data_IF_542911078187
#
_entry.id   IF_542911078187
#
_cell.length_a   1.000
_cell.length_b   1.000
_cell.length_c   1.000
_cell.angle_alpha   90.00
_cell.angle_beta   90.00
_cell.angle_gamma   90.00
#
_symmetry.space_group_name_H-M   'P 1'
#
loop_
_entity.id
_entity.type
_entity.pdbx_description
1 polymer ?
#
# COMPACT_ATOMS: atom_id res chain seq x y z
N UNK A 1 2.67 17.17 22.51
CA UNK A 1 1.78 16.57 20.96
C UNK A 1 1.44 15.41 21.12
N UNK A 2 0.38 15.58 20.45
CA UNK A 2 -0.80 14.53 20.00
C UNK A 2 -0.01 13.39 19.16
N UNK A 3 0.32 12.10 19.51
CA UNK A 3 1.03 11.23 18.51
C UNK A 3 0.35 10.39 17.79
N UNK A 4 0.78 10.47 16.25
CA UNK A 4 -0.18 9.26 15.33
C UNK A 4 0.55 7.50 15.98
N UNK A 5 -0.06 6.75 15.48
CA UNK A 5 0.55 5.38 15.52
C UNK A 5 0.20 4.75 13.99
N UNK A 6 1.46 4.13 13.47
CA UNK A 6 1.17 3.31 12.36
C UNK A 6 1.69 2.12 12.50
N UNK A 7 0.48 1.21 12.33
CA UNK A 7 -0.33 0.07 12.65
C UNK A 7 0.72 -0.96 11.00
N UNK A 8 0.94 -1.59 11.12
CA UNK A 8 2.05 -2.32 10.56
C UNK A 8 3.19 -1.81 10.35
N UNK A 9 3.81 -1.08 11.05
CA UNK A 9 5.39 0.05 10.98
C UNK A 9 6.51 -0.73 10.30
N UNK A 10 6.32 -1.73 11.27
CA UNK A 10 7.33 -2.83 10.53
C UNK A 10 7.69 -3.62 8.81
N UNK A 11 6.65 -3.01 8.29
CA UNK A 11 6.09 -4.01 6.86
C UNK A 11 6.99 -2.67 5.68
N UNK A 12 6.52 -3.34 4.76
CA UNK A 12 7.42 -2.46 3.13
C UNK A 12 6.60 -0.98 3.69
N UNK A 13 5.47 -0.43 3.56
CA UNK A 13 4.92 1.16 3.33
C UNK A 13 5.02 1.20 4.66
N UNK A 14 5.48 0.61 6.45
CA UNK A 14 5.42 1.28 7.65
C UNK A 14 7.06 1.82 7.42
N UNK A 15 7.47 1.16 6.60
CA UNK A 15 9.35 1.69 6.39
C UNK A 15 9.69 2.75 5.78
N UNK A 16 8.68 2.91 4.33
CA UNK A 16 8.79 3.88 3.85
C UNK A 16 8.25 5.21 4.66
N UNK A 17 7.46 5.36 5.47
CA UNK A 17 7.07 6.02 6.31
C UNK A 17 7.81 6.29 7.53
N UNK A 18 8.59 5.60 8.14
CA UNK A 18 9.53 5.45 8.80
C UNK A 18 10.75 6.46 8.68
N UNK A 19 11.15 6.27 7.05
CA UNK A 19 12.22 7.42 6.40
C UNK A 19 12.12 8.16 5.91
N UNK A 20 10.85 9.20 5.83
CA UNK A 20 9.94 10.28 5.73
C UNK A 20 9.74 10.94 6.93
N UNK A 21 9.39 10.03 7.67
CA UNK A 21 9.25 10.81 9.25
C UNK A 21 10.41 11.31 9.84
N UNK A 22 11.64 10.62 9.48
CA UNK A 22 12.85 10.71 10.18
C UNK A 22 13.55 12.03 9.28
N UNK A 23 13.71 12.13 8.22
CA UNK A 23 13.89 12.73 6.96
C UNK A 23 13.19 14.39 7.15
N UNK A 24 11.85 14.32 8.16
CA UNK A 24 11.52 15.58 8.22
C UNK A 24 11.46 15.78 9.49
N UNK A 25 12.03 15.06 10.48
CA UNK A 25 12.25 15.67 12.01
C UNK A 25 10.88 15.47 12.45
N UNK A 26 9.78 14.46 12.32
CA UNK A 26 8.89 14.94 12.84
C UNK A 26 8.12 13.14 14.03
N UNK A 27 10.19 12.68 14.25
CA UNK A 27 10.01 11.31 14.59
C UNK A 27 9.60 11.51 16.46
N UNK A 28 9.16 12.32 16.94
CA UNK A 28 8.78 12.37 18.09
C UNK A 28 6.63 12.86 18.15
N UNK A 29 6.64 12.82 16.71
CA UNK A 29 4.92 12.54 16.64
C UNK A 29 4.55 11.43 16.21
N UNK A 30 5.10 10.40 16.08
CA UNK A 30 4.50 9.09 15.80
C UNK A 30 5.31 7.92 16.06
N UNK A 31 4.15 6.68 16.09
CA UNK A 31 4.81 5.53 17.24
C UNK A 31 4.45 4.50 15.98
N UNK A 32 5.69 3.36 16.02
CA UNK A 32 5.75 2.36 14.95
C UNK A 32 5.51 1.60 15.66
N UNK A 33 4.03 0.80 15.22
CA UNK A 33 3.95 -0.87 15.57
C UNK A 33 4.85 -2.11 14.74
N UNK A 34 5.11 -3.28 15.43
CA UNK A 34 5.91 -4.05 15.46
C UNK A 34 5.09 -5.32 15.68
N UNK A 35 4.84 -6.45 15.05
CA UNK A 35 4.40 -7.95 15.79
C UNK A 35 5.86 -8.56 16.01
N UNK A 36 6.90 -8.94 15.00
CA UNK A 36 7.73 -10.04 14.98
C UNK A 36 8.89 -9.64 14.96
N UNK A 37 9.25 -8.36 14.21
CA UNK A 37 10.52 -7.74 13.57
C UNK A 37 10.67 -6.68 14.10
N UNK A 38 11.10 -6.38 14.96
CA UNK A 38 11.34 -4.99 16.35
C UNK A 38 12.78 -4.35 15.09
N UNK A 39 13.59 -5.10 15.01
CA UNK A 39 14.91 -4.78 14.06
C UNK A 39 14.19 -4.01 12.52
N UNK A 40 13.23 -3.85 12.50
CA UNK A 40 12.77 -3.02 11.14
C UNK A 40 11.60 -2.18 11.65
N UNK A 41 12.28 -1.54 12.58
CA UNK A 41 12.03 -0.41 13.03
C UNK A 41 13.05 0.19 13.53
N UNK A 42 13.91 1.55 13.28
CA UNK A 42 14.26 2.40 13.26
C UNK A 42 14.66 1.79 14.74
N UNK A 43 16.20 2.79 15.47
CA UNK A 43 16.07 2.60 16.71
C UNK A 43 16.08 3.94 17.37
N UNK A 44 15.73 4.85 16.23
CA UNK A 44 15.64 6.48 16.52
C UNK A 44 14.26 6.86 16.84
N UNK A 45 12.86 5.57 16.55
CA UNK A 45 11.72 6.02 16.34
C UNK A 45 11.22 5.02 17.62
N UNK A 46 9.91 5.78 18.08
CA UNK A 46 9.35 5.09 19.17
C UNK A 46 8.67 3.99 18.33
N UNK A 47 8.56 2.84 18.91
CA UNK A 47 8.08 1.96 18.81
C UNK A 47 7.44 0.97 19.53
N UNK A 48 6.26 0.11 19.74
CA UNK A 48 5.36 -0.80 20.40
C UNK A 48 5.10 -2.23 19.77
N UNK A 49 5.00 -2.98 20.48
CA UNK A 49 4.95 -4.68 20.22
C UNK A 49 3.52 -4.32 19.89
N UNK A 50 3.06 -4.76 19.08
CA UNK A 50 1.04 -4.91 18.76
C UNK A 50 1.34 -6.18 17.80
N UNK A 51 0.61 -7.41 18.37
CA UNK A 51 0.09 -8.58 17.81
C UNK A 51 -1.37 -8.54 17.76
N UNK A 52 -1.71 -8.12 16.17
CA UNK A 52 -2.85 -7.89 15.89
C UNK A 52 -3.93 -9.24 16.03
N UNK A 53 -3.42 -9.89 16.35
CA UNK A 53 -4.68 -11.66 16.18
C UNK A 53 -4.40 -11.76 17.81
N UNK A 54 -3.63 -11.07 18.71
CA UNK A 54 -3.90 -11.00 20.18
C UNK A 54 -4.75 -9.96 20.83
N UNK A 55 -6.14 -10.02 21.26
CA UNK A 55 -6.76 -9.08 21.61
C UNK A 55 -6.16 -8.34 23.05
N UNK A 56 -5.59 -8.73 23.38
CA UNK A 56 -5.06 -8.03 24.90
C UNK A 56 -3.56 -7.02 24.09
N UNK A 57 -2.52 -7.54 23.73
CA UNK A 57 -1.70 -6.42 22.52
C UNK A 57 -2.63 -5.36 22.19
N UNK A 58 -3.57 -5.58 21.52
CA UNK A 58 -4.38 -4.34 21.01
C UNK A 58 -4.93 -3.42 21.95
N UNK A 59 -4.39 -3.33 23.12
CA UNK A 59 -5.26 -2.33 23.66
C UNK A 59 -4.14 -1.25 23.67
N UNK A 60 -2.71 -0.98 23.15
CA UNK A 60 -1.79 -0.10 23.19
C UNK A 60 -2.15 0.78 21.77
N UNK A 61 -3.40 0.41 21.28
CA UNK A 61 -4.17 1.65 20.02
C UNK A 61 -5.12 2.84 21.25
N UNK A 62 -5.04 2.13 22.14
CA UNK A 62 -6.04 3.24 23.22
C UNK A 62 -5.10 4.60 23.47
N UNK A 63 -6.34 5.87 23.00
CA UNK A 63 -6.08 7.13 23.40
C UNK A 63 -4.84 7.57 22.06
N UNK A 64 -4.74 7.02 21.06
CA UNK A 64 -4.34 7.80 20.17
C UNK A 64 -5.16 8.29 19.05
N UNK A 65 -4.82 9.50 18.78
CA UNK A 65 -6.38 10.37 18.18
C UNK A 65 -6.51 10.22 16.66
N UNK A 66 -5.31 9.31 16.05
CA UNK A 66 -5.02 9.11 14.72
C UNK A 66 -4.43 7.97 14.75
N UNK A 67 -4.64 7.24 13.54
CA UNK A 67 -3.90 5.68 13.22
C UNK A 67 -3.56 6.45 11.83
N UNK A 68 -2.29 5.45 11.44
CA UNK A 68 -2.16 5.19 9.80
C UNK A 68 -2.36 3.73 10.00
N UNK A 69 -3.43 3.10 8.98
CA UNK A 69 -3.08 1.66 9.22
C UNK A 69 -2.61 0.63 7.96
N UNK A 70 -1.26 0.29 7.73
CA UNK A 70 -0.77 -0.15 6.17
C UNK A 70 -0.62 -1.74 6.59
N UNK A 71 -1.04 -2.28 7.78
CA UNK A 71 -0.81 -3.88 8.40
C UNK A 71 -1.78 -4.67 7.05
N UNK A 72 -1.42 -6.15 7.44
CA UNK A 72 -2.14 -7.32 6.75
C UNK A 72 -1.34 -7.33 5.60
N UNK A 73 -2.05 -8.63 5.36
CA UNK A 73 -1.85 -9.48 3.41
C UNK A 73 -1.61 -8.64 2.97
N UNK A 74 -0.86 -8.50 1.79
CA UNK A 74 -0.89 -8.20 0.08
C UNK A 74 -0.57 -9.56 -0.48
N UNK A 75 -0.43 -10.66 -0.14
CA UNK A 75 -0.17 -12.26 -1.04
C UNK A 75 -1.61 -12.03 -1.83
N UNK A 76 -1.16 -12.20 -2.66
CA UNK A 76 -2.41 -12.84 -3.87
C UNK A 76 -2.76 -14.38 -3.32
N UNK A 77 -1.25 -14.81 -3.33
CA UNK A 77 -1.35 -16.41 -3.66
C UNK A 77 -1.53 -16.69 -2.23
N UNK A 78 -1.12 -16.38 -1.63
CA UNK A 78 -1.86 -16.78 0.02
C UNK A 78 -3.48 -16.37 0.25
N UNK A 79 -3.76 -15.26 0.11
CA UNK A 79 -5.58 -15.29 -0.40
C UNK A 79 -5.75 -16.54 -1.11
N UNK A 80 -5.39 -16.73 -1.82
CA UNK A 80 -5.90 -17.94 -3.04
C UNK A 80 -6.18 -19.29 -2.27
N UNK A 81 -4.90 -19.65 -1.63
CA UNK A 81 -4.77 -20.69 -1.46
C UNK A 81 -4.73 -21.49 -0.03
N UNK A 82 -5.07 -20.09 0.43
CA UNK A 82 -5.62 -20.32 2.32
C UNK A 82 -6.26 -18.95 2.06
N UNK A 83 -7.47 -18.60 1.72
CA UNK A 83 -8.27 -17.63 2.53
C UNK A 83 -8.26 -17.27 3.40
N UNK A 84 -8.68 -18.35 4.27
CA UNK A 84 -9.31 -18.32 6.31
C UNK A 84 -8.07 -17.39 6.58
N UNK A 85 -6.54 -17.92 6.30
CA UNK A 85 -5.67 -17.40 6.92
C UNK A 85 -5.67 -15.43 6.46
N UNK A 86 -5.88 -15.48 5.10
CA UNK A 86 -5.95 -14.09 4.68
C UNK A 86 -6.86 -13.54 5.56
N UNK A 87 -7.47 -14.02 5.51
CA UNK A 87 -9.57 -12.74 6.35
C UNK A 87 -8.69 -13.23 7.82
N UNK A 88 -7.96 -14.00 8.33
CA UNK A 88 -7.66 -13.95 9.61
C UNK A 88 -6.23 -12.57 9.59
N UNK A 89 -5.35 -12.21 8.79
CA UNK A 89 -4.50 -11.40 8.39
C UNK A 89 -4.92 -9.80 7.80
N UNK A 90 -6.01 -10.05 6.97
CA UNK A 90 -7.10 -8.76 6.65
C UNK A 90 -8.09 -8.43 7.63
N UNK A 91 -8.93 -9.01 7.42
CA UNK A 91 -10.07 -8.85 8.23
C UNK A 91 -10.50 -8.62 9.60
N UNK A 92 -9.53 -9.67 10.40
CA UNK A 92 -9.77 -10.43 11.65
C UNK A 92 -8.51 -8.88 12.50
N UNK A 93 -7.26 -9.04 11.75
CA UNK A 93 -6.53 -7.63 12.61
C UNK A 93 -7.09 -6.62 12.25
N UNK A 94 -7.72 -6.18 11.35
CA UNK A 94 -8.31 -4.89 11.30
C UNK A 94 -9.45 -4.70 12.84
N UNK A 95 -10.43 -6.13 12.41
CA UNK A 95 -11.37 -6.11 13.79
C UNK A 95 -10.79 -5.66 14.92
N UNK A 96 -10.32 -6.50 15.46
CA UNK A 96 -9.37 -6.55 16.34
C UNK A 96 -8.86 -4.72 17.11
N UNK A 97 -8.49 -4.31 15.95
CA UNK A 97 -7.58 -2.81 15.88
C UNK A 97 -8.95 -2.30 15.87
N UNK A 98 -9.94 -2.00 15.27
CA UNK A 98 -10.86 -1.12 15.58
C UNK A 98 -12.19 -1.06 16.28
N UNK A 99 -12.14 -2.06 16.94
CA UNK A 99 -12.93 -2.18 18.52
C UNK A 99 -12.55 -1.49 19.23
N UNK A 100 -11.34 -1.16 19.13
CA UNK A 100 -10.40 -0.78 20.74
C UNK A 100 -10.04 1.11 20.03
N UNK A 101 -9.82 1.19 19.22
CA UNK A 101 -9.68 2.50 18.38
C UNK A 101 -10.35 3.36 18.28
N UNK A 102 -10.64 4.73 18.62
CA UNK A 102 -11.02 5.45 18.61
C UNK A 102 -10.86 6.76 18.17
N UNK A 103 -10.09 6.84 17.42
CA UNK A 103 -9.49 8.19 16.33
C UNK A 103 -10.03 8.47 15.13
N UNK A 104 -9.02 9.16 14.82
CA UNK A 104 -8.83 9.32 13.30
C UNK A 104 -8.40 8.38 12.20
N UNK A 105 -8.85 8.11 10.80
CA UNK A 105 -7.79 6.63 10.95
C UNK A 105 -7.74 7.09 9.12
N UNK A 106 -6.50 6.84 8.67
CA UNK A 106 -6.08 6.67 7.16
C UNK A 106 -5.51 5.34 6.90
N UNK A 107 -6.63 4.72 6.63
CA UNK A 107 -6.24 3.51 5.94
C UNK A 107 -5.87 3.06 4.31
N UNK A 108 -5.02 2.38 4.53
CA UNK A 108 -4.21 1.54 3.39
C UNK A 108 -5.11 0.38 2.81
N UNK A 109 -5.88 0.43 2.06
CA UNK A 109 -6.67 -0.28 1.24
C UNK A 109 -6.35 -0.80 -0.35
N UNK A 110 -6.58 -1.21 -1.21
CA UNK A 110 -6.30 -2.23 -2.41
C UNK A 110 -6.61 -1.65 -3.68
N UNK A 111 -6.48 -1.45 -4.98
CA UNK A 111 -7.35 -1.23 -5.73
C UNK A 111 -7.75 -2.86 -6.38
N UNK A 112 -7.68 -4.37 -5.44
CA UNK A 112 -7.37 -5.29 -5.79
C UNK A 112 -8.90 -5.33 -5.41
N UNK A 113 -9.78 -4.39 -5.00
CA UNK A 113 -11.27 -4.32 -4.68
C UNK A 113 -12.14 -4.18 -5.97
N UNK A 114 -11.27 -3.87 -7.28
CA UNK A 114 -12.04 -3.42 -8.59
C UNK A 114 -11.78 -4.81 -9.33
N UNK A 115 -10.99 -5.84 -8.77
CA UNK A 115 -11.09 -7.21 -10.25
C UNK A 115 -12.42 -7.74 -10.10
N UNK A 116 -12.23 -7.58 -11.71
CA UNK A 116 -13.43 -8.33 -12.53
C UNK A 116 -14.20 -6.97 -13.29
N UNK A 117 -14.17 -5.88 -12.70
CA UNK A 117 -14.15 -4.85 -13.61
C UNK A 117 -12.82 -4.71 -14.90
N UNK A 118 -13.49 -3.44 -15.66
CA UNK A 118 -12.89 -3.09 -16.66
C UNK A 118 -12.18 -1.64 -17.42
N UNK A 119 -11.27 -0.95 -17.44
CA UNK A 119 -11.51 0.35 -17.96
C UNK A 119 -10.91 1.00 -16.61
N UNK A 120 -11.12 2.61 -16.52
CA UNK A 120 -10.82 3.44 -15.74
C UNK A 120 -12.19 3.55 -14.27
N UNK A 121 -12.09 3.74 -13.62
CA UNK A 121 -12.76 3.04 -12.14
C UNK A 121 -12.81 4.24 -11.22
N UNK A 122 -13.71 4.57 -10.70
CA UNK A 122 -13.86 5.71 -10.02
C UNK A 122 -14.07 5.04 -8.77
N UNK A 123 -13.79 5.36 -7.14
CA UNK A 123 -14.08 5.29 -5.70
C UNK A 123 -15.60 4.73 -6.00
N UNK A 124 -16.61 5.32 -6.08
CA UNK A 124 -17.95 5.25 -6.02
C UNK A 124 -18.24 3.75 -6.93
N UNK A 125 -17.97 3.17 -7.65
CA UNK A 125 -17.78 1.66 -8.39
C UNK A 125 -18.62 0.89 -7.26
N UNK A 126 -19.84 0.41 -7.36
CA UNK A 126 -20.12 -0.70 -6.77
C UNK A 126 -20.23 -2.02 -7.24
N UNK A 127 -19.20 -2.53 -6.87
CA UNK A 127 -19.06 -4.21 -7.28
C UNK A 127 -18.45 -4.92 -6.11
N UNK A 128 -18.51 -6.37 -6.44
CA UNK A 128 -17.56 -7.68 -5.68
C UNK A 128 -16.69 -8.00 -6.32
N UNK A 129 -15.34 -7.81 -5.63
CA UNK A 129 -14.42 -8.37 -6.39
C UNK A 129 -14.55 -9.71 -6.95
N UNK A 130 -13.82 -10.02 -8.06
CA UNK A 130 -13.52 -11.47 -8.15
C UNK A 130 -12.70 -12.63 -7.72
N UNK A 131 -11.45 -11.80 -6.71
CA UNK A 131 -10.72 -12.62 -5.76
C UNK A 131 -10.28 -12.04 -4.73
N UNK A 132 -9.92 -13.51 -3.92
CA UNK A 132 -9.98 -13.69 -2.43
C UNK A 132 -9.42 -12.18 -1.73
N UNK A 133 -8.34 -12.19 -1.92
CA UNK A 133 -7.45 -10.83 -1.76
C UNK A 133 -8.71 -9.71 -1.75
N UNK A 134 -8.94 -9.02 -3.03
CA UNK A 134 -9.89 -8.36 -3.19
C UNK A 134 -10.65 -8.38 -2.35
N UNK A 135 -11.95 -9.51 -2.16
CA UNK A 135 -12.99 -9.78 -0.89
C UNK A 135 -12.40 -9.12 0.27
N UNK A 136 -11.50 -9.84 0.57
CA UNK A 136 -11.10 -9.60 2.15
C UNK A 136 -10.66 -7.94 1.85
N UNK A 137 -10.06 -7.04 1.26
CA UNK A 137 -9.92 -5.63 1.16
C UNK A 137 -11.50 -4.91 1.79
N UNK A 138 -12.35 -5.60 0.36
CA UNK A 138 -13.93 -4.81 0.51
C UNK A 138 -14.46 -4.92 2.09
N UNK A 139 -14.09 -6.05 2.49
CA UNK A 139 -14.60 -6.59 4.02
C UNK A 139 -13.93 -5.53 4.65
N UNK A 140 -12.22 -5.46 4.84
CA UNK A 140 -12.23 -4.53 5.49
C UNK A 140 -12.73 -3.00 5.68
N UNK A 141 -12.26 -2.30 4.40
CA UNK A 141 -13.76 -1.32 4.26
C UNK A 141 -14.84 -1.02 4.32
N UNK A 142 -15.65 -1.96 4.41
CA UNK A 142 -17.12 -2.03 4.79
C UNK A 142 -17.49 -2.26 6.24
N UNK A 143 -16.63 -2.71 7.09
CA UNK A 143 -16.26 -2.75 8.59
C UNK A 143 -16.09 -1.38 9.03
N UNK A 144 -14.64 -0.68 8.20
CA UNK A 144 -14.04 0.69 8.36
C UNK A 144 -15.14 1.82 8.27
N UNK A 145 -15.94 1.96 7.41
CA UNK A 145 -17.26 2.55 7.09
C UNK A 145 -18.46 2.13 7.88
N UNK A 146 -18.45 1.08 8.25
CA UNK A 146 -19.73 0.90 9.99
C UNK A 146 -19.38 1.46 10.84
N UNK A 147 -17.88 1.30 11.27
CA UNK A 147 -17.54 1.74 12.33
C UNK A 147 -17.51 3.30 12.83
N UNK A 148 -17.00 3.58 11.57
CA UNK A 148 -17.45 5.69 11.26
C UNK A 148 -18.88 5.93 11.24
N UNK A 149 -19.47 4.76 10.59
CA UNK A 149 -20.98 5.62 10.52
C UNK A 149 -21.79 5.43 12.02
N UNK A 150 -21.03 4.37 13.00
CA UNK A 150 -21.96 4.44 13.86
C UNK A 150 -20.72 5.71 15.52
N UNK A 151 -20.34 6.17 14.97
CA UNK A 151 -19.18 7.56 15.81
C UNK A 151 -18.63 6.90 16.18
N UNK A 152 -17.53 5.52 16.18
CA UNK A 152 -16.96 4.64 16.94
C UNK A 152 -15.49 5.52 15.96
N UNK A 153 -15.12 5.34 14.86
CA UNK A 153 -13.91 6.25 14.49
C UNK A 153 -14.77 7.63 14.21
N UNK A 154 -13.83 8.55 14.14
CA UNK A 154 -14.58 9.89 14.32
C UNK A 154 -14.27 10.20 12.53
N UNK A 155 -13.28 9.69 11.75
CA UNK A 155 -12.87 10.49 10.78
C UNK A 155 -12.31 9.12 10.12
N UNK A 156 -12.60 8.90 8.64
CA UNK A 156 -11.86 7.86 7.80
C UNK A 156 -11.82 8.20 6.34
N UNK A 157 -10.62 7.98 6.05
CA UNK A 157 -9.92 8.52 4.68
C UNK A 157 -9.41 6.73 3.94
N UNK A 158 -10.02 6.60 3.03
CA UNK A 158 -9.53 5.20 2.63
C UNK A 158 -8.61 5.37 1.38
N UNK A 159 -7.41 4.66 1.38
CA UNK A 159 -6.80 4.64 0.14
C UNK A 159 -6.43 3.63 -1.10
N UNK A 160 -6.85 3.44 -1.94
CA UNK A 160 -6.95 2.55 -2.72
C UNK A 160 -5.47 2.74 -3.29
N UNK A 161 -4.52 1.82 -2.94
CA UNK A 161 -2.98 1.36 -3.73
C UNK A 161 -3.30 0.44 -4.82
N UNK A 162 -3.05 0.64 -5.93
CA UNK A 162 -2.61 -0.37 -7.03
C UNK A 162 -1.08 -1.29 -6.96
N UNK A 163 -0.14 -0.34 -6.74
CA UNK A 163 0.88 -0.87 -6.78
C UNK A 163 2.24 0.07 -5.95
N UNK A 164 3.32 -0.70 -5.48
CA UNK A 164 3.87 0.54 -4.61
C UNK A 164 5.20 -0.46 -5.03
N UNK A 165 6.18 0.50 -5.37
CA UNK A 165 7.49 0.07 -5.70
C UNK A 165 8.50 0.61 -4.76
N UNK A 166 9.95 0.01 -4.25
CA UNK A 166 10.84 0.81 -3.63
C UNK A 166 11.50 0.26 -2.64
N UNK A 167 12.81 1.15 -2.05
CA UNK A 167 13.62 0.03 -1.08
C UNK A 167 12.48 -0.92 0.04
N UNK A 168 12.82 -1.97 0.04
CA UNK A 168 12.33 -3.28 1.42
C UNK A 168 11.11 -3.99 0.17
N UNK A 169 10.95 -4.05 -1.46
CA UNK A 169 10.34 -4.31 -1.84
C UNK A 169 10.46 -5.92 -1.93
N UNK A 170 9.34 -7.11 -1.66
CA UNK A 170 9.77 -8.57 -2.04
C UNK A 170 10.87 -8.61 -3.01
N UNK A 171 11.33 -9.60 -3.37
CA UNK A 171 12.14 -10.12 -4.53
C UNK A 171 11.97 -10.69 -5.70
N UNK A 172 10.62 -11.61 -4.93
CA UNK A 172 9.23 -12.09 -6.10
C UNK A 172 8.95 -10.65 -6.39
N UNK A 173 8.75 -10.21 -6.43
CA UNK A 173 7.79 -8.73 -6.93
C UNK A 173 8.63 -8.64 -8.39
N UNK A 174 7.71 -7.64 -9.80
CA UNK A 174 8.14 -7.07 -11.09
C UNK A 174 9.77 -7.03 -10.50
N UNK A 175 10.09 -5.17 -10.38
CA UNK A 175 11.05 -5.18 -10.56
C UNK A 175 12.33 -5.91 -9.68
N UNK A 176 12.34 -6.16 -8.48
CA UNK A 176 13.33 -6.97 -7.79
C UNK A 176 13.57 -7.80 -8.94
N UNK A 177 12.78 -8.72 -9.46
CA UNK A 177 12.85 -9.81 -10.05
C UNK A 177 13.82 -9.21 -11.78
N UNK A 178 13.41 -8.18 -12.43
CA UNK A 178 14.21 -7.92 -13.24
C UNK A 178 15.69 -7.75 -12.88
N UNK A 179 15.74 -6.94 -11.80
CA UNK A 179 16.86 -6.47 -11.03
C UNK A 179 18.30 -7.83 -11.28
N UNK A 180 17.49 -8.91 -10.30
CA UNK A 180 18.20 -10.06 -10.37
C UNK A 180 18.54 -11.04 -11.47
N UNK A 181 18.12 -10.52 -12.57
CA UNK A 181 18.30 -11.31 -13.93
C UNK A 181 19.06 -10.28 -15.00
N UNK A 182 19.18 -9.10 -14.49
CA UNK A 182 20.22 -7.80 -14.92
C UNK A 182 21.73 -8.83 -14.28
N UNK A 183 21.48 -8.99 -12.82
CA UNK A 183 22.79 -9.43 -11.58
C UNK A 183 23.15 -11.06 -11.95
N UNK A 184 22.25 -11.80 -12.44
CA UNK A 184 22.45 -13.09 -12.44
C UNK A 184 22.65 -13.72 -13.77
N UNK A 185 22.27 -13.18 -14.97
CA UNK A 185 21.79 -13.63 -16.41
C UNK A 185 20.82 -14.26 -16.35
N UNK A 186 19.75 -14.03 -16.02
CA UNK A 186 18.81 -14.98 -15.82
C UNK A 186 17.70 -14.47 -16.74
N UNK A 187 16.31 -14.87 -17.05
CA UNK A 187 15.21 -14.71 -17.71
C UNK A 187 13.72 -14.25 -16.73
N UNK A 188 13.41 -13.02 -17.21
CA UNK A 188 12.59 -12.59 -16.53
C UNK A 188 11.59 -13.43 -17.69
N UNK A 189 10.21 -14.14 -16.64
CA UNK A 189 8.99 -14.93 -17.44
C UNK A 189 7.89 -13.48 -17.53
N UNK A 190 7.32 -12.85 -18.20
CA UNK A 190 6.07 -11.65 -17.90
C UNK A 190 4.85 -12.66 -17.99
N UNK A 191 3.85 -13.16 -17.24
CA UNK A 191 2.25 -13.75 -17.57
C UNK A 191 1.77 -12.47 -19.25
N UNK A 192 1.30 -14.13 -19.72
CA UNK A 192 0.34 -13.36 -21.18
C UNK A 192 1.66 -12.31 -21.80
N UNK A 193 0.35 -11.24 -22.68
CA UNK A 193 1.50 -10.36 -22.95
C UNK A 193 1.64 -8.86 -22.32
N UNK A 194 1.78 -9.41 -21.01
CA UNK A 194 2.08 -8.21 -20.57
C UNK A 194 1.11 -6.78 -20.25
N UNK A 195 -0.02 -7.42 -20.59
CA UNK A 195 -1.38 -6.23 -20.75
C UNK A 195 -1.82 -5.80 -19.56
N UNK A 196 -1.76 -6.55 -18.40
CA UNK A 196 -2.05 -6.21 -17.36
C UNK A 196 -1.42 -4.97 -16.82
N UNK A 197 -2.68 -3.60 -16.27
CA UNK A 197 -1.99 -2.65 -15.77
C UNK A 197 -1.53 -2.72 -14.46
N UNK A 198 -0.12 -1.95 -14.37
CA UNK A 198 0.55 -2.22 -12.96
C UNK A 198 0.36 -0.20 -11.83
N UNK A 199 0.18 0.47 -13.01
CA UNK A 199 0.02 1.76 -12.79
C UNK A 199 1.38 2.54 -11.13
N UNK A 200 2.27 2.02 -11.47
CA UNK A 200 3.05 1.87 -10.11
C UNK A 200 3.35 3.46 -9.29
N UNK A 201 3.67 3.79 -8.12
CA UNK A 201 3.82 4.54 -7.67
C UNK A 201 4.84 4.20 -6.44
N UNK A 202 6.26 5.40 -6.70
CA UNK A 202 7.20 4.79 -5.67
C UNK A 202 6.97 5.18 -3.96
N UNK A 203 6.95 3.92 -3.42
CA UNK A 203 6.71 4.02 -1.65
C UNK A 203 6.89 4.77 -1.08
N UNK A 204 8.13 5.81 -0.93
CA UNK A 204 8.36 7.33 -0.73
C UNK A 204 7.21 8.60 -0.72
N UNK A 205 6.24 8.36 -1.94
CA UNK A 205 5.44 9.25 -2.52
C UNK A 205 4.36 8.52 -1.80
N UNK A 206 3.54 7.09 -1.75
CA UNK A 206 2.96 6.61 -1.09
C UNK A 206 2.65 6.67 0.66
N UNK A 207 4.15 6.98 1.34
CA UNK A 207 4.49 7.75 2.53
C UNK A 207 4.09 9.00 2.79
N UNK A 208 4.49 9.68 2.00
CA UNK A 208 3.92 11.01 1.61
C UNK A 208 2.95 12.07 1.89
N UNK A 209 1.99 10.96 1.28
CA UNK A 209 -0.01 11.08 1.16
C UNK A 209 -0.19 10.70 2.50
N UNK A 210 -0.11 9.60 3.20
CA UNK A 210 -0.29 8.87 3.95
C UNK A 210 -0.09 9.34 5.17
N UNK A 211 1.46 10.04 5.42
CA UNK A 211 2.01 11.09 6.64
C UNK A 211 0.79 12.61 6.57
N UNK A 212 0.58 13.33 5.39
CA UNK A 212 0.24 14.50 4.69
C UNK A 212 -1.45 14.14 5.35
N UNK A 213 -2.06 13.15 4.94
CA UNK A 213 -3.41 12.76 5.18
C UNK A 213 -4.00 12.95 6.54
N UNK A 214 -2.77 12.77 7.39
CA UNK A 214 -2.98 12.88 8.99
C UNK A 214 -3.41 14.47 9.04
N UNK A 215 -2.30 14.84 8.96
CA UNK A 215 -2.96 16.09 9.42
C UNK A 215 -3.78 16.69 8.75
N UNK A 216 -4.19 16.38 7.37
CA UNK A 216 -5.97 16.66 6.92
C UNK A 216 -6.74 15.81 7.48
N UNK A 217 -6.92 15.04 7.75
CA UNK A 217 -7.94 14.13 8.09
C UNK A 217 -8.09 14.62 10.11
N UNK A 218 -7.19 15.70 10.92
CA UNK A 218 -7.37 15.87 11.68
C UNK A 218 -8.02 17.60 11.81
N UNK A 219 -8.17 17.94 10.42
CA UNK A 219 -8.72 19.25 10.72
C UNK A 219 -10.53 18.76 9.77
N UNK A 220 -10.43 17.60 9.25
CA UNK A 220 -11.84 17.30 8.99
C UNK A 220 -12.98 17.33 10.01
N UNK A 221 -14.50 17.54 9.77
CA UNK A 221 -15.57 17.78 10.74
C UNK A 221 -15.89 15.98 11.33
N UNK A 222 -16.39 15.74 12.35
CA UNK A 222 -16.65 14.73 12.43
C UNK A 222 -17.36 14.20 11.84
N UNK A 223 -17.13 12.50 11.14
CA UNK A 223 -18.20 12.02 10.05
C UNK A 223 -17.40 12.02 9.02
N UNK A 224 -16.23 13.02 8.73
CA UNK A 224 -15.58 12.95 7.53
C UNK A 224 -15.45 11.27 7.40
N UNK A 225 -15.81 10.91 5.61
CA UNK A 225 -15.56 9.67 4.96
C UNK A 225 -15.31 9.96 3.65
N UNK A 226 -13.62 9.77 3.48
CA UNK A 226 -13.31 9.39 1.68
C UNK A 226 -12.63 8.43 1.42
N UNK A 227 -12.99 8.21 0.21
CA UNK A 227 -12.15 6.98 -0.61
C UNK A 227 -11.43 7.78 -1.71
N UNK A 228 -10.08 7.02 -1.90
CA UNK A 228 -8.92 8.17 -2.68
C UNK A 228 -8.69 6.46 -3.30
N UNK A 229 -8.58 6.91 -4.96
CA UNK A 229 -7.45 6.05 -5.18
C UNK A 229 -5.71 6.22 -5.44
N UNK A 230 -5.57 5.39 -5.50
CA UNK A 230 -3.78 5.76 -5.15
C UNK A 230 -2.97 5.11 -6.36
N UNK A 231 -2.54 5.54 -7.11
CA UNK A 231 -1.90 5.56 -8.36
C UNK A 231 -1.16 6.32 -9.27
N UNK A 232 -0.44 5.96 -10.02
CA UNK A 232 0.22 6.77 -10.87
C UNK A 232 -1.37 7.32 -11.95
N UNK A 233 -0.70 8.90 -12.49
CA UNK A 233 -1.27 9.36 -12.94
C UNK A 233 -1.72 8.88 -14.62
N UNK A 234 -0.07 8.48 -15.27
CA UNK A 234 -0.33 7.54 -16.67
C UNK A 234 -0.89 6.23 -16.30
N UNK A 235 -0.99 5.54 -17.56
CA UNK A 235 -1.74 4.37 -17.53
C UNK A 235 -0.40 3.63 -18.04
N UNK A 236 -0.25 2.60 -16.87
CA UNK A 236 1.12 2.21 -17.06
C UNK A 236 0.72 0.12 -16.83
N UNK A 237 1.05 -0.37 -17.97
CA UNK A 237 1.20 -2.09 -18.17
C UNK A 237 2.49 -2.43 -17.70
N UNK A 238 2.19 -3.75 -17.35
CA UNK A 238 3.40 -4.56 -17.05
C UNK A 238 4.60 -4.68 -17.79
N UNK A 239 4.28 -4.98 -19.44
CA UNK A 239 4.71 -4.80 -20.51
C UNK A 239 5.87 -3.19 -20.57
N UNK A 240 4.93 -2.25 -20.13
CA UNK A 240 5.65 -0.90 -20.51
C UNK A 240 6.58 -0.71 -19.32
N UNK A 241 6.30 -1.54 -18.14
CA UNK A 241 7.26 -1.58 -17.05
C UNK A 241 8.85 -2.81 -17.78
N UNK A 242 8.41 -3.85 -17.84
CA UNK A 242 9.52 -4.64 -18.53
C UNK A 242 10.58 -3.95 -19.47
N UNK A 243 9.95 -3.67 -20.80
CA UNK A 243 10.22 -2.86 -21.73
C UNK A 243 11.46 -1.73 -21.51
N UNK A 244 10.80 -0.54 -20.52
CA UNK A 244 11.39 0.04 -19.94
C UNK A 244 12.94 -0.25 -18.85
N UNK A 245 12.63 -1.32 -18.43
CA UNK A 245 13.62 -1.18 -17.38
C UNK A 245 14.39 -2.24 -18.47
N UNK A 246 14.16 -2.93 -19.37
CA UNK A 246 15.20 -3.70 -20.12
C UNK A 246 16.00 -2.25 -20.91
N UNK A 247 15.62 -1.04 -21.30
CA UNK A 247 16.38 -0.23 -21.62
C UNK A 247 17.02 0.54 -20.98
N UNK A 248 16.83 0.49 -19.82
CA UNK A 248 18.13 1.09 -18.90
C UNK A 248 18.79 -0.14 -18.45
N UNK A 249 18.87 -1.52 -18.63
CA UNK A 249 20.23 -2.26 -18.72
C UNK A 249 19.57 -3.69 -19.20
N UNK A 250 19.96 -3.93 -19.54
CA UNK A 250 19.56 -5.27 -20.47
C UNK A 250 19.83 -6.46 -19.72
N UNK A 251 18.46 -7.12 -19.85
CA UNK A 251 18.26 -8.57 -19.35
C UNK A 251 16.85 -9.17 -20.23
N UNK A 252 17.32 -10.70 -20.33
CA UNK A 252 16.63 -11.76 -20.93
C UNK A 252 15.06 -11.49 -20.30
N UNK A 253 13.91 -11.22 -21.37
CA UNK A 253 12.83 -11.49 -20.92
C UNK A 253 12.09 -12.43 -22.56
N UNK A 254 10.32 -13.02 -22.06
CA UNK A 254 9.78 -13.48 -22.46
C UNK A 254 8.42 -13.26 -21.75
N UNK A 255 7.18 -13.59 -22.72
CA UNK A 255 5.92 -13.74 -22.39
C UNK A 255 5.56 -15.34 -22.33
N UNK A 256 5.16 -15.79 -21.55
CA UNK A 256 4.76 -16.86 -21.82
C UNK A 256 3.32 -17.41 -22.08
N UNK A 257 3.51 -18.71 -22.18
CA UNK A 257 2.04 -18.75 -23.14
C UNK A 257 0.85 -19.14 -22.14
N UNK A 258 -0.42 -19.02 -22.24
CA UNK A 258 -1.84 -18.75 -21.87
C UNK A 258 -1.59 -17.39 -21.65
N UNK A 259 -3.00 -17.06 -21.11
CA UNK A 259 -3.65 -15.81 -20.37
C UNK A 259 -2.89 -15.85 -18.63
N UNK A 260 -3.39 -14.89 -18.43
CA UNK A 260 -2.62 -14.23 -17.05
C UNK A 260 -4.15 -14.66 -16.46
N UNK A 261 -3.72 -15.42 -15.50
CA UNK A 261 -4.88 -15.97 -14.57
C UNK A 261 -5.79 -14.67 -13.95
N UNK A 262 -5.36 -13.79 -13.45
CA UNK A 262 -6.42 -12.44 -12.96
C UNK A 262 -5.68 -11.43 -13.65
N UNK A 263 -5.85 -11.10 -14.67
CA UNK A 263 -5.35 -10.11 -15.41
C UNK A 263 -6.37 -8.45 -14.93
N UNK A 264 -4.73 -7.94 -14.44
CA UNK A 264 -5.55 -6.27 -14.26
C UNK A 264 -5.95 -5.54 -14.94
N UNK A 265 -7.43 -5.19 -15.75
CA UNK A 265 -7.94 -4.73 -16.75
C UNK A 265 -8.39 -3.33 -16.52
N UNK A 266 -7.82 -3.11 -15.50
CA UNK A 266 -8.79 -1.78 -14.91
C UNK A 266 -7.64 -0.57 -14.19
N UNK A 267 -7.84 0.77 -14.02
CA UNK A 267 -6.91 1.44 -13.43
C UNK A 267 -8.32 2.38 -12.58
N UNK A 268 -7.63 2.93 -11.78
CA UNK A 268 -7.90 3.81 -10.89
C UNK A 268 -7.79 5.03 -11.41
N UNK A 269 -9.11 5.89 -11.75
CA UNK A 269 -9.29 7.77 -12.07
C UNK A 269 -8.81 8.39 -10.71
N UNK A 270 -7.88 9.01 -11.09
CA UNK A 270 -7.16 9.84 -10.18
C UNK A 270 -7.38 11.10 -10.33
N UNK A 271 -8.76 11.93 -10.22
CA UNK A 271 -9.73 13.47 -10.40
C UNK A 271 -8.98 13.30 -8.54
N UNK A 272 -9.44 12.51 -7.83
CA UNK A 272 -9.63 12.97 -6.00
C UNK A 272 -8.08 13.17 -5.81
N UNK A 273 -7.27 12.31 -6.09
CA UNK A 273 -5.98 12.20 -5.49
C UNK A 273 -5.50 13.38 -6.27
N UNK A 274 -5.76 13.87 -7.35
CA UNK A 274 -5.25 14.88 -8.23
C UNK A 274 -5.42 16.51 -7.63
N UNK A 275 -6.75 16.01 -6.71
CA UNK A 275 -7.33 17.26 -6.24
C UNK A 275 -6.61 17.51 -4.58
N UNK A 276 -6.24 16.46 -4.03
CA UNK A 276 -5.77 16.32 -2.86
C UNK A 276 -4.61 16.64 -2.74
N UNK A 277 -3.88 16.45 -3.64
CA UNK A 277 -2.03 17.23 -3.91
C UNK A 277 -1.86 18.26 -4.63
N UNK A 278 -2.80 18.72 -5.05
CA UNK A 278 -2.83 20.43 -5.29
C UNK A 278 -3.86 20.79 -3.81
N UNK A 279 -4.38 20.33 -3.14
CA UNK A 279 -4.74 21.15 -1.60
C UNK A 279 -3.72 21.18 -1.00
N UNK A 280 -2.61 20.09 -0.89
CA UNK A 280 -1.78 19.94 -0.18
C UNK A 280 -0.04 20.09 -0.68
N UNK A 281 -0.15 20.79 -1.95
CA UNK A 281 1.01 21.08 -2.43
C UNK A 281 2.43 20.00 -2.66
N UNK A 282 1.29 19.19 -2.94
CA UNK A 282 2.56 17.92 -3.01
C UNK A 282 2.85 17.68 -4.82
N UNK A 283 3.74 17.43 -5.10
CA UNK A 283 4.09 17.08 -6.77
C UNK A 283 3.81 16.03 -7.28
N UNK A 284 3.31 15.62 -8.53
CA UNK A 284 3.54 14.27 -9.00
C UNK A 284 5.02 14.08 -9.36
N UNK A 285 5.37 12.44 -8.35
CA UNK A 285 6.66 12.15 -8.97
C UNK A 285 6.54 11.89 -10.76
N UNK A 286 7.69 12.01 -11.06
CA UNK A 286 8.16 11.13 -12.50
C UNK A 286 8.26 9.72 -12.02
N UNK A 287 7.38 9.26 -12.03
CA UNK A 287 7.36 7.88 -12.40
C UNK A 287 8.76 6.77 -12.88
N UNK A 288 8.98 7.13 -14.30
CA UNK A 288 9.89 6.56 -15.00
C UNK A 288 11.29 6.82 -14.44
N UNK A 289 11.72 7.96 -13.97
CA UNK A 289 12.53 8.62 -13.53
C UNK A 289 12.89 7.67 -12.16
N UNK A 290 11.99 7.61 -11.47
CA UNK A 290 11.83 6.85 -10.04
C UNK A 290 12.31 5.26 -10.07
N UNK A 291 11.55 4.66 -11.38
CA UNK A 291 11.96 3.34 -11.68
C UNK A 291 13.15 3.19 -12.11
N UNK A 292 13.66 3.92 -12.73
CA UNK A 292 15.19 4.24 -13.24
C UNK A 292 16.01 4.29 -12.09
N UNK A 293 15.68 5.21 -11.28
CA UNK A 293 16.25 5.31 -9.99
C UNK A 293 16.80 4.33 -9.02
N UNK A 294 15.74 3.46 -8.26
CA UNK A 294 15.29 2.64 -8.05
C UNK A 294 15.84 0.91 -8.66
N UNK A 295 15.72 1.23 -10.20
CA UNK A 295 16.36 -0.10 -10.60
C UNK A 295 17.36 -0.53 -10.76
N UNK A 296 18.10 0.94 -11.18
CA UNK A 296 19.67 1.26 -11.00
C UNK A 296 20.50 0.97 -9.38
N UNK A 297 19.91 1.44 -8.73
CA UNK A 297 20.27 0.86 -6.96
C UNK A 297 20.34 -0.60 -7.18
N UNK A 298 19.34 -1.07 -7.25
CA UNK A 298 18.86 -2.71 -6.95
C UNK A 298 20.01 -3.68 -8.15
N UNK A 299 20.35 -3.06 -9.25
CA UNK A 299 21.36 -3.83 -10.04
C UNK A 299 22.86 -3.24 -10.07
N UNK A 300 23.31 -2.23 -8.69
CA UNK A 300 24.13 -1.77 -8.02
C UNK A 300 25.16 -3.30 -7.56
N UNK A 301 26.53 -3.97 -7.90
CA UNK A 301 26.82 -5.30 -7.76
C UNK A 301 27.11 -4.37 -5.99
N UNK A 302 27.00 -5.47 -5.00
CA UNK A 302 27.33 -5.33 -3.82
C UNK A 302 28.72 -5.34 -4.04
N UNK A 303 29.67 -4.56 -3.96
CA UNK A 303 31.10 -4.51 -3.38
C UNK A 303 31.68 -5.40 -2.38
#
# INVERSE_FOLDING_TARGET
>A
MEKTIVIGGSGFIGKAIQSLVSEQGLDQSFVFSYCATPENVSETLEKVKIDLLRRVDVEAVEGFPTAIYVAGNADHSLARNSPSADLDLNVKMFLHFVERFRGSLVLLSSQATYYGLEGEINENADHVSTIPYGLSKQMVEAYAKYFQRIGLLHRLWIFRLMYAFGKGEKERRLIPRCADAVKKGGKVTVSGEGKSFVNPLPSWFVAHILTKAVESVGQENAGFLEVTNLNCRETVTVGDVVAFLNSVKHFDYSHSEGGEEWPIMFWGNTERLASYLKKSRIEWPNVWEELRRYFVELTKKVA
#
